data_IF_591151658128
#
_entry.id   IF_591151658128
#
_cell.length_a   1.000
_cell.length_b   1.000
_cell.length_c   1.000
_cell.angle_alpha   90.00
_cell.angle_beta   90.00
_cell.angle_gamma   90.00
#
_symmetry.space_group_name_H-M   'P 1'
#
loop_
_entity.id
_entity.type
_entity.pdbx_description
1 polymer ?
#
# COMPACT_ATOMS: atom_id res chain seq x y z
N UNK A 1 -37.83 -60.97 55.22
CA UNK A 1 -38.86 -60.00 54.56
C UNK A 1 -38.58 -58.64 53.51
N UNK A 2 -37.66 -58.52 52.63
CA UNK A 2 -38.80 -58.24 51.40
C UNK A 2 -39.37 -56.74 51.83
N UNK A 3 -39.07 -55.44 51.33
CA UNK A 3 -38.63 -54.97 49.90
C UNK A 3 -39.53 -53.43 49.81
N UNK A 4 -38.88 -52.54 49.09
CA UNK A 4 -39.79 -51.28 48.75
C UNK A 4 -38.93 -50.26 49.25
N UNK A 5 -38.58 -49.45 48.87
CA UNK A 5 -38.30 -48.51 48.31
C UNK A 5 -36.91 -47.73 47.75
N UNK A 6 -36.27 -48.78 46.14
CA UNK A 6 -35.71 -47.79 45.52
C UNK A 6 -36.79 -47.30 44.73
N UNK A 7 -37.03 -45.72 44.67
CA UNK A 7 -36.73 -45.42 43.09
C UNK A 7 -36.51 -43.58 43.19
N UNK A 8 -36.25 -42.96 43.90
CA UNK A 8 -36.16 -41.34 43.66
C UNK A 8 -34.53 -40.99 43.87
N UNK A 9 -33.57 -41.69 43.36
CA UNK A 9 -32.52 -41.06 44.02
C UNK A 9 -31.33 -41.56 43.20
N UNK A 10 -31.62 -41.73 41.87
CA UNK A 10 -30.67 -41.98 40.84
C UNK A 10 -30.93 -41.26 39.22
N UNK A 11 -31.84 -40.80 38.91
CA UNK A 11 -31.91 -39.59 38.06
C UNK A 11 -32.04 -38.18 37.86
N UNK A 12 -31.25 -37.75 39.35
CA UNK A 12 -30.65 -36.31 39.52
C UNK A 12 -29.53 -36.14 39.68
N UNK A 13 -28.32 -37.33 39.86
CA UNK A 13 -27.11 -37.17 39.98
C UNK A 13 -26.26 -37.72 38.13
N UNK A 14 -26.97 -38.11 37.23
CA UNK A 14 -26.63 -38.28 35.91
C UNK A 14 -26.54 -36.99 35.16
N UNK A 15 -27.88 -35.39 34.89
CA UNK A 15 -27.36 -34.68 34.60
C UNK A 15 -26.90 -33.67 35.03
N UNK A 16 -25.98 -33.47 35.83
CA UNK A 16 -25.18 -32.29 36.04
C UNK A 16 -23.95 -32.40 35.81
N UNK A 17 -23.69 -33.97 35.14
CA UNK A 17 -22.18 -34.11 34.48
C UNK A 17 -22.05 -34.77 32.84
N UNK A 18 -23.21 -34.10 32.18
CA UNK A 18 -23.10 -34.11 30.70
C UNK A 18 -23.26 -32.90 30.78
N UNK A 19 -24.08 -31.69 31.40
CA UNK A 19 -23.80 -30.36 30.65
C UNK A 19 -22.49 -29.58 31.24
N UNK A 20 -21.76 -30.01 31.90
CA UNK A 20 -19.85 -29.52 31.77
C UNK A 20 -19.44 -29.85 30.44
N UNK A 21 -19.65 -30.95 29.47
CA UNK A 21 -18.78 -30.98 28.44
C UNK A 21 -19.76 -30.19 27.36
N UNK A 22 -20.72 -29.75 27.18
CA UNK A 22 -20.92 -28.73 25.78
C UNK A 22 -20.80 -27.37 26.13
N UNK A 23 -19.90 -27.11 26.68
CA UNK A 23 -19.45 -25.19 26.82
C UNK A 23 -17.68 -25.34 26.51
N UNK A 24 -17.05 -26.20 26.26
CA UNK A 24 -15.57 -26.40 25.86
C UNK A 24 -15.63 -27.30 24.01
N UNK A 25 -16.60 -26.41 23.47
CA UNK A 25 -16.23 -27.02 22.23
C UNK A 25 -16.87 -25.74 20.89
N UNK A 26 -16.27 -24.58 21.31
CA UNK A 26 -16.00 -23.90 20.46
C UNK A 26 -14.28 -23.88 19.82
N UNK A 27 -13.90 -24.99 19.73
CA UNK A 27 -12.92 -25.25 19.23
C UNK A 27 -12.52 -24.65 17.86
N UNK A 28 -11.66 -23.98 17.70
CA UNK A 28 -10.97 -23.09 16.21
C UNK A 28 -11.24 -24.17 15.37
N UNK A 29 -12.29 -23.96 14.16
CA UNK A 29 -12.20 -24.79 13.05
C UNK A 29 -11.20 -24.58 12.20
N UNK A 30 -9.89 -25.42 12.44
CA UNK A 30 -8.14 -25.29 12.40
C UNK A 30 -8.74 -26.89 11.40
N UNK A 31 -9.53 -26.43 10.16
CA UNK A 31 -9.35 -27.47 8.80
C UNK A 31 -8.05 -26.28 8.17
N UNK A 32 -6.68 -27.11 9.22
CA UNK A 32 -6.11 -27.55 8.25
C UNK A 32 -5.76 -28.28 7.17
N UNK A 33 -5.90 -27.45 6.16
CA UNK A 33 -5.50 -28.39 4.85
C UNK A 33 -4.02 -29.32 4.91
N UNK A 34 -4.29 -30.43 4.52
CA UNK A 34 -3.73 -31.83 4.75
C UNK A 34 -2.09 -31.79 5.17
N UNK A 35 -1.20 -31.79 6.21
CA UNK A 35 -0.15 -31.92 6.33
C UNK A 35 0.86 -31.77 5.34
N UNK A 36 1.20 -30.85 4.43
CA UNK A 36 2.49 -30.88 3.55
C UNK A 36 3.79 -31.34 4.17
N UNK A 37 4.09 -32.70 3.29
CA UNK A 37 5.13 -33.49 3.71
C UNK A 37 6.26 -31.84 4.38
N UNK A 38 6.84 -31.36 5.34
CA UNK A 38 8.19 -30.71 5.77
C UNK A 38 7.47 -29.48 5.67
N UNK A 39 7.87 -28.55 6.56
CA UNK A 39 7.94 -26.77 6.32
C UNK A 39 7.98 -26.65 4.95
N UNK A 40 6.92 -25.76 4.27
CA UNK A 40 7.03 -25.59 2.81
C UNK A 40 7.91 -23.95 2.98
N UNK A 41 8.97 -23.94 1.87
CA UNK A 41 9.58 -22.91 1.46
C UNK A 41 9.23 -21.71 1.75
N UNK A 42 9.85 -20.45 2.25
CA UNK A 42 9.23 -19.73 2.56
C UNK A 42 8.88 -18.98 1.29
N UNK A 43 8.80 -17.77 0.89
CA UNK A 43 9.08 -16.62 -0.80
C UNK A 43 8.10 -15.84 -0.74
N UNK A 44 7.73 -15.09 -1.56
CA UNK A 44 7.01 -14.07 -1.59
C UNK A 44 6.32 -13.26 -0.93
N UNK A 45 7.13 -12.28 -0.04
CA UNK A 45 6.74 -11.21 1.01
C UNK A 45 6.42 -9.96 0.13
N UNK A 46 4.68 -10.12 0.62
CA UNK A 46 4.03 -8.89 -0.23
C UNK A 46 3.75 -7.73 1.01
N UNK A 47 4.32 -6.56 0.56
CA UNK A 47 3.77 -5.60 1.53
C UNK A 47 2.89 -4.51 0.87
N UNK A 48 1.73 -3.95 1.70
CA UNK A 48 0.73 -3.68 1.38
C UNK A 48 1.17 -1.92 1.23
N UNK A 49 0.87 -1.33 -0.29
CA UNK A 49 1.15 -0.28 -0.82
C UNK A 49 0.43 0.78 -0.42
N UNK A 50 1.21 1.89 -0.63
CA UNK A 50 0.00 3.56 -0.41
C UNK A 50 -0.58 3.38 1.13
N UNK A 51 0.66 2.88 2.08
CA UNK A 51 0.35 3.32 3.39
C UNK A 51 1.83 3.76 4.34
N UNK A 52 1.85 4.00 5.08
CA UNK A 52 2.98 4.22 6.29
C UNK A 52 2.95 3.31 7.34
N UNK A 53 2.56 2.22 7.20
CA UNK A 53 1.91 1.01 8.40
C UNK A 53 1.69 0.10 7.25
N UNK A 54 2.69 -0.95 6.98
CA UNK A 54 1.98 -1.46 5.80
C UNK A 54 1.91 -2.61 6.22
N UNK A 55 0.18 -3.28 5.43
CA UNK A 55 0.35 -5.25 6.24
C UNK A 55 1.56 -6.12 5.60
N UNK A 56 2.38 -6.67 6.07
CA UNK A 56 3.01 -7.63 5.53
C UNK A 56 2.81 -8.97 5.89
N UNK A 57 2.28 -9.65 4.15
CA UNK A 57 2.10 -11.13 4.36
C UNK A 57 3.27 -11.43 3.68
N UNK A 58 3.50 -13.28 3.56
CA UNK A 58 4.05 -14.09 2.97
C UNK A 58 3.79 -15.05 2.60
N UNK A 59 4.07 -16.16 1.55
CA UNK A 59 3.76 -17.41 1.02
C UNK A 59 4.76 -18.69 2.49
N UNK A 60 4.73 -19.64 2.09
CA UNK A 60 5.65 -20.57 2.75
C UNK A 60 5.62 -20.85 4.74
N UNK A 61 4.03 -20.74 5.29
CA UNK A 61 3.42 -21.39 6.72
C UNK A 61 4.48 -19.99 7.29
N UNK A 62 3.48 -20.13 8.66
CA UNK A 62 4.22 -19.19 10.00
C UNK A 62 5.45 -18.90 10.42
N UNK A 63 6.27 -18.10 10.63
CA UNK A 63 7.54 -17.60 10.96
C UNK A 63 7.91 -17.63 12.38
N UNK A 64 9.01 -17.47 13.11
CA UNK A 64 9.20 -17.06 14.51
C UNK A 64 9.80 -15.64 14.84
N UNK A 65 10.50 -14.94 12.89
CA UNK A 65 10.80 -13.80 12.93
C UNK A 65 10.13 -12.84 11.61
N UNK A 66 9.66 -11.68 12.02
CA UNK A 66 9.55 -10.67 10.90
C UNK A 66 10.43 -9.35 11.47
N UNK A 67 11.54 -9.00 10.72
CA UNK A 67 12.20 -7.67 10.66
C UNK A 67 12.29 -7.06 9.43
N UNK A 68 12.28 -5.78 9.84
CA UNK A 68 12.45 -4.93 9.05
C UNK A 68 13.88 -3.76 9.12
N UNK A 69 14.51 -3.38 7.82
CA UNK A 69 15.37 -2.86 8.57
C UNK A 69 15.46 -1.46 7.02
N UNK A 70 16.05 -0.47 7.72
CA UNK A 70 16.23 0.79 6.36
C UNK A 70 17.47 0.92 6.08
N UNK A 71 16.98 0.54 4.51
CA UNK A 71 18.27 0.57 3.44
C UNK A 71 18.11 -0.87 2.31
N UNK A 72 19.23 -1.50 2.16
CA UNK A 72 18.78 -2.32 1.29
C UNK A 72 19.11 -3.71 1.74
N UNK A 73 19.73 -3.86 3.10
CA UNK A 73 20.19 -5.42 3.82
C UNK A 73 19.12 -5.56 5.05
N UNK A 74 18.82 -6.72 4.78
CA UNK A 74 18.60 -7.14 6.52
C UNK A 74 19.65 -7.80 6.83
N UNK A 75 19.39 -7.64 8.30
CA UNK A 75 20.63 -7.56 9.20
C UNK A 75 20.06 -6.91 11.09
N UNK A 76 21.00 -7.85 11.74
CA UNK A 76 20.84 -7.50 13.46
C UNK A 76 21.61 -6.27 13.60
N UNK A 77 21.20 -5.10 13.38
CA UNK A 77 22.12 -3.98 13.94
C UNK A 77 21.40 -2.59 13.38
N UNK A 78 21.68 -1.73 14.08
CA UNK A 78 21.29 -0.70 14.31
C UNK A 78 20.33 0.58 12.98
N UNK A 79 20.59 -0.43 12.07
CA UNK A 79 19.55 -0.35 10.64
C UNK A 79 18.04 -0.61 11.07
N UNK A 80 17.95 -1.73 11.74
CA UNK A 80 16.56 -2.04 12.65
C UNK A 80 15.47 -1.02 12.28
N UNK A 81 13.95 -1.50 12.15
CA UNK A 81 13.37 0.01 12.38
C UNK A 81 11.79 -1.13 13.00
N UNK A 82 12.23 -2.42 12.91
CA UNK A 82 11.22 -3.32 13.57
C UNK A 82 11.47 -4.88 13.40
N UNK A 83 11.37 -5.34 14.64
CA UNK A 83 12.04 -6.71 14.91
C UNK A 83 11.21 -7.39 15.75
N UNK A 84 10.14 -8.72 15.28
CA UNK A 84 9.55 -9.52 16.53
C UNK A 84 9.56 -10.79 16.23
N UNK A 85 9.77 -11.47 17.25
CA UNK A 85 9.94 -12.64 17.19
C UNK A 85 9.00 -13.45 18.43
N UNK A 86 8.90 -14.23 17.91
CA UNK A 86 8.14 -15.61 18.55
C UNK A 86 8.20 -17.02 18.14
N UNK A 87 8.73 -17.56 19.11
CA UNK A 87 9.29 -19.27 19.50
C UNK A 87 8.03 -20.02 18.35
N UNK A 88 8.02 -21.32 18.28
CA UNK A 88 7.26 -22.41 17.69
C UNK A 88 6.78 -22.10 16.33
N UNK A 89 7.57 -20.85 15.18
CA UNK A 89 7.02 -20.67 13.85
C UNK A 89 5.67 -19.80 14.29
N UNK A 90 4.93 -18.66 15.12
CA UNK A 90 3.84 -19.00 15.56
C UNK A 90 3.34 -17.16 15.10
N UNK A 91 4.48 -16.63 14.69
CA UNK A 91 3.90 -15.33 13.91
C UNK A 91 3.06 -15.45 12.48
N UNK A 92 1.49 -15.60 12.96
CA UNK A 92 0.56 -15.68 11.51
C UNK A 92 0.73 -14.17 11.09
N UNK A 93 0.37 -14.07 9.22
CA UNK A 93 0.31 -13.11 8.62
C UNK A 93 -1.06 -12.77 8.58
N UNK A 94 -1.63 -11.68 8.19
CA UNK A 94 -0.78 -10.54 8.06
C UNK A 94 -0.05 -10.32 9.36
N UNK A 95 0.71 -9.44 9.42
CA UNK A 95 1.64 -8.45 10.64
C UNK A 95 1.35 -7.04 9.98
N UNK A 96 0.78 -6.16 10.76
CA UNK A 96 0.39 -4.53 10.30
C UNK A 96 2.33 -4.04 10.99
N UNK A 97 2.78 -3.27 10.02
CA UNK A 97 3.55 -2.22 10.81
C UNK A 97 3.42 -2.06 12.02
N UNK A 98 4.95 -2.02 12.65
CA UNK A 98 4.49 -1.69 14.27
C UNK A 98 3.57 -2.07 15.31
N UNK A 99 2.66 -3.02 15.08
CA UNK A 99 1.78 -4.27 15.60
C UNK A 99 2.64 -4.81 15.91
N UNK A 100 2.90 -5.39 17.34
CA UNK A 100 3.33 -6.48 17.91
C UNK A 100 2.35 -7.41 18.23
N UNK A 101 2.36 -8.97 17.20
CA UNK A 101 1.65 -9.98 17.16
C UNK A 101 1.42 -10.52 18.36
N UNK A 102 0.49 -11.05 18.92
CA UNK A 102 -0.18 -12.12 19.88
C UNK A 102 0.75 -12.61 20.45
N UNK A 103 1.55 -12.55 21.97
CA UNK A 103 2.39 -13.30 22.44
C UNK A 103 4.19 -13.08 21.72
N UNK A 104 4.09 -12.09 20.84
CA UNK A 104 5.50 -12.15 20.03
C UNK A 104 5.99 -10.98 21.05
N UNK A 105 7.42 -10.77 20.87
CA UNK A 105 8.19 -10.09 22.08
C UNK A 105 8.84 -8.74 20.47
N UNK A 106 9.14 -7.52 21.23
CA UNK A 106 9.57 -6.58 20.37
C UNK A 106 11.10 -7.03 21.03
N UNK A 107 12.34 -7.09 19.58
CA UNK A 107 13.80 -7.22 19.84
C UNK A 107 14.66 -6.21 19.11
N UNK A 108 14.17 -5.14 18.45
CA UNK A 108 14.09 -4.33 18.01
C UNK A 108 15.62 -3.42 18.54
N UNK A 109 15.60 -2.73 19.77
CA UNK A 109 16.35 -2.12 20.77
C UNK A 109 17.43 -2.92 21.10
N UNK A 110 17.12 -4.34 21.30
CA UNK A 110 18.08 -5.38 21.73
C UNK A 110 19.35 -5.25 20.83
N UNK A 111 19.44 -5.27 19.26
CA UNK A 111 20.00 -5.12 18.48
C UNK A 111 20.59 -4.14 17.69
N UNK A 112 20.29 -2.68 18.62
CA UNK A 112 20.74 -1.05 18.20
C UNK A 112 20.34 -1.19 17.68
N UNK A 113 19.02 -1.36 16.90
CA UNK A 113 17.78 -0.60 16.58
C UNK A 113 16.94 0.07 16.78
N UNK A 114 16.20 1.46 16.07
CA UNK A 114 14.93 2.15 16.66
C UNK A 114 13.78 2.20 16.51
N UNK A 115 12.85 1.51 16.45
CA UNK A 115 11.46 1.83 15.97
C UNK A 115 11.11 3.19 16.13
N UNK A 116 10.58 2.95 14.72
CA UNK A 116 9.76 4.40 14.41
C UNK A 116 8.20 4.22 14.14
N UNK A 117 7.74 5.22 14.75
CA UNK A 117 6.34 5.47 14.67
C UNK A 117 5.44 4.97 13.54
N UNK A 118 6.30 5.29 12.06
CA UNK A 118 5.53 5.39 10.61
C UNK A 118 6.85 4.82 9.59
N UNK A 119 7.00 4.18 8.47
CA UNK A 119 7.75 4.46 7.85
C UNK A 119 7.72 5.54 6.68
N UNK A 120 9.01 6.11 6.45
CA UNK A 120 8.73 7.29 5.82
C UNK A 120 8.87 7.30 3.67
N UNK A 121 8.26 8.17 3.45
CA UNK A 121 8.36 8.47 1.82
C UNK A 121 9.83 7.89 1.63
N UNK A 122 9.71 7.58 0.42
CA UNK A 122 10.82 7.50 -0.81
C UNK A 122 11.66 6.85 0.19
N UNK A 123 11.31 5.97 1.52
CA UNK A 123 12.59 5.14 2.36
C UNK A 123 12.40 4.18 1.56
N UNK A 124 13.60 3.28 1.07
CA UNK A 124 13.84 2.15 0.80
C UNK A 124 13.94 1.42 1.96
N UNK A 125 13.48 0.31 2.12
CA UNK A 125 13.76 -0.87 3.17
C UNK A 125 13.43 -2.38 3.09
N UNK A 126 14.01 -3.07 4.15
CA UNK A 126 14.26 -4.53 3.94
C UNK A 126 13.86 -5.51 4.25
N UNK A 127 12.56 -6.06 3.89
CA UNK A 127 11.65 -7.00 4.75
C UNK A 127 12.06 -8.23 4.91
N UNK A 128 12.18 -8.45 5.96
CA UNK A 128 12.48 -10.33 6.04
C UNK A 128 12.00 -11.21 6.83
N UNK A 129 11.64 -12.24 6.73
CA UNK A 129 11.34 -13.10 7.68
C UNK A 129 11.87 -14.57 8.11
N UNK A 130 11.83 -15.46 8.91
CA UNK A 130 12.86 -16.47 9.52
C UNK A 130 11.96 -17.49 10.56
N UNK A 131 12.37 -18.93 9.86
CA UNK A 131 12.06 -19.90 10.84
C UNK A 131 12.69 -19.79 11.91
N UNK A 132 12.05 -20.99 13.36
CA UNK A 132 12.84 -20.61 14.05
C UNK A 132 14.24 -21.55 14.11
N UNK A 133 14.34 -22.47 13.06
CA UNK A 133 15.46 -23.67 12.62
C UNK A 133 16.99 -22.86 12.47
N UNK A 134 16.62 -21.59 12.57
CA UNK A 134 17.87 -20.97 11.91
C UNK A 134 18.14 -19.78 13.38
N UNK A 135 17.02 -19.37 13.85
CA UNK A 135 16.93 -18.31 14.70
C UNK A 135 18.33 -18.41 15.64
N UNK A 136 17.86 -19.12 16.19
CA UNK A 136 19.11 -19.30 17.14
C UNK A 136 20.63 -19.14 17.14
N UNK A 137 20.77 -19.83 15.62
CA UNK A 137 22.46 -19.03 15.10
C UNK A 137 22.09 -17.96 14.95
N UNK A 138 21.18 -17.16 13.75
CA UNK A 138 21.19 -16.07 13.41
C UNK A 138 21.29 -14.93 15.16
N UNK A 139 20.65 -15.01 16.36
CA UNK A 139 20.08 -13.98 16.66
C UNK A 139 21.73 -13.94 17.91
N UNK A 140 22.51 -14.74 17.24
CA UNK A 140 24.32 -14.81 18.27
C UNK A 140 25.17 -14.09 17.26
N UNK A 141 24.37 -13.55 15.65
CA UNK A 141 25.55 -13.27 15.04
C UNK A 141 25.17 -11.43 14.50
N UNK A 142 24.88 -10.82 15.23
CA UNK A 142 24.74 -9.22 14.99
C UNK A 142 25.84 -8.58 14.10
N UNK A 143 25.57 -7.60 13.13
CA UNK A 143 26.18 -6.89 12.17
C UNK A 143 26.43 -7.63 11.34
N UNK A 144 26.11 -8.78 11.14
CA UNK A 144 26.08 -9.59 9.63
C UNK A 144 24.98 -9.41 8.79
N UNK A 145 24.97 -9.24 7.45
CA UNK A 145 24.37 -8.99 6.73
C UNK A 145 23.51 -10.31 5.96
N UNK A 146 22.39 -10.71 6.13
CA UNK A 146 21.50 -11.65 5.83
C UNK A 146 20.84 -12.15 4.46
N UNK A 147 21.16 -12.84 3.93
CA UNK A 147 21.25 -12.84 2.40
C UNK A 147 20.26 -14.27 1.88
N UNK A 148 19.20 -14.04 1.42
CA UNK A 148 18.60 -14.99 0.83
C UNK A 148 19.71 -15.83 -0.79
N UNK A 149 19.52 -17.63 -0.55
CA UNK A 149 20.10 -17.66 -1.48
C UNK A 149 19.79 -19.17 -1.94
N UNK A 150 18.71 -19.16 -3.05
CA UNK A 150 17.90 -20.16 -3.52
C UNK A 150 18.94 -21.41 -3.83
N UNK A 151 20.06 -20.82 -4.13
CA UNK A 151 20.62 -22.30 -4.29
C UNK A 151 21.66 -23.16 -3.53
N UNK A 152 21.40 -22.53 -1.95
CA UNK A 152 22.05 -23.19 -1.09
C UNK A 152 21.58 -24.66 -0.44
N UNK A 153 22.42 -25.42 -0.92
CA UNK A 153 21.73 -26.97 -0.50
C UNK A 153 21.66 -27.03 1.31
N UNK A 154 22.25 -26.26 2.01
CA UNK A 154 22.18 -26.37 3.52
C UNK A 154 21.05 -25.29 3.57
N UNK A 155 20.48 -25.18 5.34
CA UNK A 155 19.91 -24.42 4.99
C UNK A 155 20.31 -22.76 5.55
N UNK A 156 21.80 -22.82 6.08
CA UNK A 156 22.83 -21.34 6.44
C UNK A 156 23.88 -22.09 6.11
N UNK A 157 24.69 -20.88 5.38
CA UNK A 157 26.13 -20.71 5.29
C UNK A 157 26.67 -19.40 5.72
N UNK A 158 28.15 -18.96 6.14
CA UNK A 158 28.24 -17.99 6.69
C UNK A 158 29.48 -17.66 6.32
N UNK A 159 29.90 -16.73 5.17
CA UNK A 159 30.83 -16.27 4.56
C UNK A 159 30.95 -15.02 4.93
N UNK A 160 31.97 -14.41 5.45
CA UNK A 160 32.87 -13.51 6.00
C UNK A 160 31.79 -12.33 7.31
N UNK A 161 31.14 -11.26 6.30
CA UNK A 161 30.00 -10.91 6.99
C UNK A 161 28.97 -10.85 6.67
N UNK A 162 28.66 -11.67 5.66
CA UNK A 162 27.58 -12.26 5.12
C UNK A 162 26.43 -13.66 5.64
N UNK A 163 25.72 -13.86 6.39
CA UNK A 163 24.62 -15.45 6.07
C UNK A 163 24.16 -14.91 4.90
N UNK A 164 23.84 -16.26 4.33
CA UNK A 164 23.41 -17.30 3.65
C UNK A 164 22.45 -18.07 3.97
N UNK A 165 21.05 -17.95 3.61
CA UNK A 165 19.99 -18.54 4.16
C UNK A 165 19.11 -19.07 3.03
N UNK A 166 18.82 -20.66 3.31
CA UNK A 166 18.18 -20.82 2.31
C UNK A 166 16.29 -20.71 2.48
N UNK A 167 15.56 -21.14 0.93
CA UNK A 167 14.31 -20.54 1.15
C UNK A 167 13.55 -21.70 2.47
N UNK A 168 14.04 -22.39 2.65
CA UNK A 168 13.32 -23.24 4.11
C UNK A 168 13.03 -22.61 5.27
N UNK A 169 14.17 -21.62 5.54
CA UNK A 169 14.41 -21.27 6.61
C UNK A 169 14.04 -19.39 6.44
N UNK A 170 14.29 -18.77 5.87
CA UNK A 170 14.88 -17.34 5.49
C UNK A 170 14.40 -16.71 3.69
N UNK A 171 13.74 -15.66 3.93
CA UNK A 171 12.71 -14.70 2.79
C UNK A 171 13.23 -13.71 3.02
N UNK A 172 13.22 -12.60 2.09
CA UNK A 172 13.64 -10.78 2.31
C UNK A 172 13.19 -10.32 0.36
N UNK A 173 12.81 -9.49 0.62
CA UNK A 173 12.65 -8.28 -0.47
C UNK A 173 12.84 -6.88 -0.02
N UNK A 174 13.45 -6.13 -1.03
CA UNK A 174 13.97 -4.47 -0.76
C UNK A 174 12.73 -4.09 -1.64
N UNK A 175 12.00 -2.92 -0.48
CA UNK A 175 10.71 -2.11 -1.21
C UNK A 175 11.14 -0.92 -1.07
N UNK A 176 11.09 0.19 -1.76
CA UNK A 176 10.81 1.68 -1.44
C UNK A 176 9.14 1.48 -0.59
N UNK A 177 8.75 2.78 0.07
CA UNK A 177 7.58 3.04 0.62
C UNK A 177 7.40 4.23 -0.33
N UNK A 178 5.83 3.86 -0.80
CA UNK A 178 5.64 5.24 -2.11
C UNK A 178 4.21 5.36 -1.24
N UNK A 179 4.00 5.98 -0.34
CA UNK A 179 2.56 6.13 0.19
C UNK A 179 1.95 7.54 -0.47
N UNK A 180 2.66 8.51 -1.02
CA UNK A 180 2.37 9.85 -2.12
C UNK A 180 3.49 10.07 -3.16
N UNK A 181 2.88 10.83 -4.11
CA UNK A 181 3.46 11.19 -5.42
C UNK A 181 4.34 12.39 -5.01
N UNK A 182 5.59 12.57 -5.15
CA UNK A 182 6.46 13.76 -5.41
C UNK A 182 6.80 13.84 -6.62
N UNK A 183 5.92 15.39 -6.23
CA UNK A 183 5.83 15.95 -8.03
C UNK A 183 7.12 16.97 -7.81
N UNK A 184 7.60 16.83 -8.70
CA UNK A 184 9.05 17.70 -8.97
C UNK A 184 9.05 18.53 -10.84
N UNK A 185 9.93 19.53 -11.13
CA UNK A 185 9.93 20.10 -12.32
C UNK A 185 8.52 20.73 -12.68
N UNK A 186 7.62 21.18 -11.79
CA UNK A 186 6.49 22.02 -12.54
C UNK A 186 7.03 23.28 -13.00
N UNK A 187 6.69 23.24 -14.39
CA UNK A 187 7.04 24.26 -14.97
C UNK A 187 6.02 25.06 -14.54
N UNK A 188 6.33 26.35 -15.43
CA UNK A 188 5.49 27.66 -15.53
C UNK A 188 3.82 27.46 -16.37
N UNK A 189 2.78 27.75 -15.82
CA UNK A 189 1.92 27.33 -17.41
C UNK A 189 1.91 27.90 -18.49
N UNK A 190 0.81 27.61 -18.96
CA UNK A 190 1.11 28.03 -20.54
C UNK A 190 -0.02 27.99 -21.15
N UNK A 191 -0.60 28.99 -21.93
CA UNK A 191 -1.96 29.13 -22.40
C UNK A 191 -2.16 30.89 -22.56
N UNK A 192 -3.47 30.68 -22.51
CA UNK A 192 -3.97 32.65 -22.91
C UNK A 192 -5.42 32.47 -21.93
N UNK A 193 -5.71 31.02 -21.01
CA UNK A 193 -6.76 31.05 -20.58
C UNK A 193 -6.45 31.86 -19.00
N UNK A 194 -5.17 31.76 -18.04
CA UNK A 194 -5.31 31.92 -17.19
C UNK A 194 -3.64 31.82 -16.37
N UNK A 195 -4.08 31.52 -14.89
CA UNK A 195 -2.69 31.05 -14.69
C UNK A 195 -3.37 29.20 -14.01
N UNK A 196 -2.11 28.44 -14.49
CA UNK A 196 -2.56 27.21 -13.68
C UNK A 196 -1.58 26.41 -12.59
N UNK A 197 -1.72 25.91 -11.41
CA UNK A 197 -0.55 25.52 -10.47
C UNK A 197 -0.87 23.81 -10.64
N UNK A 198 -0.12 23.29 -9.95
CA UNK A 198 0.12 21.85 -9.49
C UNK A 198 0.88 21.78 -7.51
N UNK A 199 -0.42 21.47 -7.16
CA UNK A 199 0.41 21.41 -5.21
C UNK A 199 0.48 19.73 -5.33
N UNK A 200 1.27 19.79 -4.35
CA UNK A 200 2.23 18.29 -4.20
C UNK A 200 1.03 18.28 -3.03
N UNK A 201 0.34 16.90 -2.77
CA UNK A 201 0.18 16.39 -1.36
C UNK A 201 0.88 15.45 -0.25
N UNK A 202 0.99 15.56 0.71
CA UNK A 202 1.80 14.90 1.50
C UNK A 202 0.82 13.45 1.91
N UNK A 203 0.19 12.85 1.29
CA UNK A 203 -0.87 12.53 1.97
C UNK A 203 -1.97 11.33 1.09
N UNK A 204 -1.82 11.98 -0.65
CA UNK A 204 -2.11 11.08 -1.60
C UNK A 204 -1.37 11.21 -2.80
N UNK A 205 -1.44 9.85 -3.86
CA UNK A 205 -1.07 10.16 -5.26
C UNK A 205 -1.91 10.89 -6.02
N UNK A 206 -2.82 11.64 -5.63
CA UNK A 206 -3.72 12.32 -6.45
C UNK A 206 -3.38 14.22 -6.30
N UNK A 207 -2.27 14.52 -7.30
CA UNK A 207 -2.82 16.10 -7.44
C UNK A 207 -3.53 17.01 -6.83
N UNK A 208 -3.17 18.15 -5.99
CA UNK A 208 -4.23 19.28 -6.15
C UNK A 208 -4.23 20.13 -7.42
N UNK A 209 -4.86 20.50 -8.39
CA UNK A 209 -4.71 21.41 -9.54
C UNK A 209 -5.87 22.70 -8.91
N UNK A 210 -4.78 23.81 -8.77
CA UNK A 210 -5.32 25.24 -8.80
C UNK A 210 -5.36 25.99 -10.01
N UNK A 211 -6.35 26.70 -9.99
CA UNK A 211 -6.36 27.30 -11.65
C UNK A 211 -7.00 29.15 -11.09
N UNK A 212 -6.36 30.08 -11.96
CA UNK A 212 -7.11 31.72 -11.63
C UNK A 212 -6.98 31.99 -13.57
N UNK A 213 -8.51 32.22 -13.92
CA UNK A 213 -8.98 32.58 -15.10
C UNK A 213 -8.53 34.08 -15.19
N UNK A 214 -7.87 34.54 -16.17
CA UNK A 214 -7.96 36.08 -16.37
C UNK A 214 -8.43 36.42 -17.26
N UNK A 215 -8.21 35.31 -18.92
CA UNK A 215 -9.19 36.01 -20.35
C UNK A 215 -10.82 36.29 -20.03
N UNK A 216 -11.55 36.01 -18.87
CA UNK A 216 -13.03 36.48 -18.96
C UNK A 216 -13.25 37.07 -17.54
N UNK A 217 -14.74 37.12 -17.46
CA UNK A 217 -14.85 37.57 -16.16
C UNK A 217 -15.56 36.66 -15.40
N UNK A 218 -15.26 35.19 -15.87
CA UNK A 218 -15.54 33.89 -15.45
C UNK A 218 -14.44 33.49 -14.24
N UNK A 219 -14.83 32.84 -13.32
CA UNK A 219 -13.36 32.50 -12.36
C UNK A 219 -14.11 30.51 -12.68
N UNK A 220 -14.95 29.98 -13.34
CA UNK A 220 -14.88 28.63 -13.45
C UNK A 220 -14.47 28.24 -15.11
N UNK A 221 -13.91 27.20 -15.14
CA UNK A 221 -13.77 26.56 -15.89
C UNK A 221 -14.92 25.61 -17.20
N UNK A 222 -15.02 24.61 -17.88
CA UNK A 222 -15.65 23.94 -18.51
C UNK A 222 -15.03 22.36 -18.47
N UNK A 223 -13.68 22.09 -18.69
CA UNK A 223 -13.21 21.07 -18.36
C UNK A 223 -11.70 20.62 -18.37
N UNK A 224 -11.39 19.67 -17.65
CA UNK A 224 -9.97 19.51 -17.43
C UNK A 224 -9.89 18.26 -17.34
N UNK A 225 -8.33 18.24 -17.86
CA UNK A 225 -7.48 16.68 -17.93
C UNK A 225 -6.06 16.28 -17.57
N UNK A 226 -5.77 15.50 -17.97
CA UNK A 226 -4.67 15.09 -17.63
C UNK A 226 -4.15 13.71 -18.48
N UNK A 227 -3.19 14.13 -19.35
CA UNK A 227 -1.96 13.60 -20.07
C UNK A 227 -0.68 12.50 -19.44
N UNK A 228 -0.39 11.53 -19.78
CA UNK A 228 0.87 11.12 -19.52
C UNK A 228 1.57 12.02 -21.05
N UNK A 229 3.33 12.19 -20.61
CA UNK A 229 3.86 12.59 -21.18
C UNK A 229 3.71 14.47 -21.17
N UNK A 230 4.70 15.13 -21.85
CA UNK A 230 5.46 16.85 -21.90
C UNK A 230 4.50 17.17 -22.67
N UNK A 231 3.19 16.76 -23.32
CA UNK A 231 2.22 17.87 -24.60
C UNK A 231 1.25 16.86 -24.88
N UNK A 232 0.02 17.19 -24.81
CA UNK A 232 -1.13 16.63 -25.21
C UNK A 232 -0.86 15.52 -26.14
N UNK A 233 -1.04 14.40 -26.43
CA UNK A 233 -1.41 13.05 -26.14
C UNK A 233 -2.78 12.70 -26.44
N UNK A 234 -3.76 12.29 -27.18
CA UNK A 234 -5.04 11.94 -27.05
C UNK A 234 -4.96 10.79 -26.38
N UNK A 235 -4.15 9.64 -26.53
CA UNK A 235 -3.86 8.41 -26.46
C UNK A 235 -3.36 7.85 -24.86
N UNK A 236 -2.49 8.83 -24.95
CA UNK A 236 -1.89 8.92 -23.30
C UNK A 236 -3.03 9.87 -22.34
N UNK A 237 -4.06 9.77 -22.78
CA UNK A 237 -4.92 10.26 -21.54
C UNK A 237 -5.34 9.53 -20.61
N UNK A 238 -5.05 10.06 -19.33
CA UNK A 238 -5.35 9.18 -17.94
C UNK A 238 -6.53 10.17 -17.44
N UNK A 239 -6.94 10.96 -17.46
CA UNK A 239 -8.29 11.28 -16.45
C UNK A 239 -8.80 12.96 -17.58
N UNK A 240 -9.95 12.77 -17.46
CA UNK A 240 -10.84 13.94 -17.86
C UNK A 240 -11.92 14.23 -17.18
N UNK A 241 -12.56 15.38 -17.15
CA UNK A 241 -13.85 15.65 -16.49
C UNK A 241 -14.25 16.85 -17.48
N UNK A 242 -15.38 16.38 -18.25
CA UNK A 242 -15.91 17.50 -19.08
C UNK A 242 -17.53 18.24 -18.68
N UNK A 243 -17.62 19.43 -18.36
CA UNK A 243 -18.72 19.77 -18.18
C UNK A 243 -19.94 19.16 -19.20
N UNK A 244 -21.13 18.95 -18.38
CA UNK A 244 -22.47 18.50 -19.28
C UNK A 244 -23.36 19.67 -19.15
N UNK A 245 -24.06 19.82 -20.41
CA UNK A 245 -25.11 20.84 -20.43
C UNK A 245 -26.31 20.33 -21.71
N UNK A 246 -27.14 20.70 -21.46
CA UNK A 246 -28.52 20.39 -22.40
C UNK A 246 -29.05 21.50 -22.72
N UNK A 247 -28.42 21.46 -23.84
CA UNK A 247 -29.66 22.63 -24.60
C UNK A 247 -30.54 22.58 -25.78
N UNK A 248 -31.84 22.45 -25.41
CA UNK A 248 -32.80 21.69 -26.83
C UNK A 248 -32.63 20.71 -26.67
N UNK A 249 -32.10 19.57 -25.76
CA UNK A 249 -33.01 18.06 -25.52
C UNK A 249 -31.19 17.54 -26.14
N UNK A 250 -30.49 18.16 -26.95
CA UNK A 250 -29.20 17.74 -26.97
C UNK A 250 -27.82 17.72 -26.09
N UNK A 251 -27.19 16.99 -25.25
CA UNK A 251 -26.30 16.78 -24.16
C UNK A 251 -25.18 17.36 -25.21
N UNK A 252 -24.52 18.69 -24.81
CA UNK A 252 -23.50 18.98 -24.95
C UNK A 252 -22.04 18.88 -23.74
N UNK A 253 -21.49 18.33 -24.37
CA UNK A 253 -19.76 18.32 -23.48
C UNK A 253 -18.84 19.82 -23.62
N UNK A 254 -18.18 20.45 -22.49
CA UNK A 254 -17.55 21.13 -22.38
C UNK A 254 -18.05 22.45 -22.76
N UNK A 255 -19.38 22.82 -22.51
CA UNK A 255 -20.10 24.12 -22.71
C UNK A 255 -20.52 24.69 -21.40
N UNK A 256 -20.31 24.52 -20.78
CA UNK A 256 -20.74 25.34 -19.39
C UNK A 256 -19.37 25.54 -18.46
N UNK A 257 -19.48 26.50 -18.11
CA UNK A 257 -18.24 27.12 -16.81
C UNK A 257 -18.97 26.38 -15.65
N UNK A 258 -18.69 25.66 -14.77
CA UNK A 258 -19.05 24.80 -13.44
C UNK A 258 -18.31 24.15 -12.61
N UNK A 259 -16.79 23.91 -13.07
CA UNK A 259 -15.68 23.35 -12.85
C UNK A 259 -15.21 24.55 -11.64
N UNK A 260 -15.00 24.19 -10.74
CA UNK A 260 -14.39 25.57 -9.65
C UNK A 260 -12.91 25.30 -9.42
N UNK A 261 -11.71 25.67 -8.99
CA UNK A 261 -10.73 25.61 -8.27
C UNK A 261 -10.60 25.34 -6.60
N UNK A 262 -10.12 25.36 -5.62
CA UNK A 262 -9.20 23.78 -6.65
C UNK A 262 -10.33 22.49 -6.93
N UNK A 263 -9.24 21.61 -7.38
CA UNK A 263 -9.67 20.53 -8.00
C UNK A 263 -8.50 19.35 -7.58
N UNK A 264 -9.63 18.35 -7.05
CA UNK A 264 -8.38 17.41 -6.79
C UNK A 264 -8.67 15.78 -7.70
N UNK A 265 -7.13 15.87 -8.45
CA UNK A 265 -7.55 14.79 -9.50
C UNK A 265 -8.09 13.43 -9.24
N UNK A 266 -9.05 12.85 -10.39
CA UNK A 266 -10.31 11.73 -9.79
C UNK A 266 -11.10 12.04 -8.99
N UNK A 267 -11.39 13.48 -8.47
CA UNK A 267 -12.91 13.43 -8.02
C UNK A 267 -13.92 13.84 -8.58
N UNK A 268 -15.47 13.21 -8.23
CA UNK A 268 -16.43 13.57 -8.76
C UNK A 268 -16.75 14.84 -8.52
N UNK A 269 -16.64 15.20 -10.09
CA UNK A 269 -17.35 16.63 -10.17
C UNK A 269 -18.53 17.00 -10.50
N UNK A 270 -19.02 17.78 -9.89
CA UNK A 270 -20.89 17.82 -10.09
C UNK A 270 -21.10 18.04 -11.53
N UNK A 271 -21.83 17.75 -12.17
CA UNK A 271 -22.24 18.53 -13.84
C UNK A 271 -21.53 18.21 -14.82
N UNK A 272 -20.48 17.76 -14.59
CA UNK A 272 -19.43 16.30 -15.34
C UNK A 272 -19.83 15.49 -15.72
N UNK A 273 -19.02 14.85 -16.50
CA UNK A 273 -19.41 13.49 -17.29
C UNK A 273 -17.45 13.23 -17.17
N UNK A 274 -16.97 12.28 -16.55
CA UNK A 274 -15.48 11.87 -16.74
C UNK A 274 -15.36 10.76 -17.82
N UNK A 275 -14.74 11.09 -19.25
CA UNK A 275 -14.26 9.82 -20.06
C UNK A 275 -13.48 9.12 -20.10
N UNK A 276 -12.50 9.33 -19.21
CA UNK A 276 -11.02 8.83 -18.87
C UNK A 276 -11.12 8.44 -17.52
N UNK A 277 -11.47 7.22 -16.81
CA UNK A 277 -11.20 7.53 -14.99
C UNK A 277 -9.62 7.56 -14.69
N UNK A 278 -9.85 8.06 -13.51
CA UNK A 278 -8.37 8.49 -13.04
C UNK A 278 -8.01 7.24 -12.43
N UNK A 279 -6.85 6.61 -12.59
CA UNK A 279 -5.79 5.40 -12.10
C UNK A 279 -6.27 5.42 -10.48
N UNK A 280 -6.97 4.18 -10.26
CA UNK A 280 -7.05 3.73 -8.71
C UNK A 280 -5.87 4.01 -7.60
N UNK A 281 -4.47 3.66 -8.54
CA UNK A 281 -3.34 3.95 -7.56
C UNK A 281 -2.89 5.53 -7.91
N UNK A 282 -2.98 6.21 -8.12
CA UNK A 282 -2.85 7.56 -8.96
C UNK A 282 -1.62 7.76 -9.82
N UNK A 283 -1.10 8.73 -10.12
CA UNK A 283 -0.21 8.91 -11.39
C UNK A 283 1.13 7.32 -10.76
N UNK A 284 1.66 7.43 -11.59
CA UNK A 284 3.43 6.52 -12.02
C UNK A 284 4.49 7.43 -11.26
N UNK A 285 4.89 6.84 -11.01
CA UNK A 285 6.64 7.49 -10.22
C UNK A 285 7.65 7.61 -11.85
N UNK A 286 8.05 8.46 -11.40
CA UNK A 286 9.13 8.24 -12.98
C UNK A 286 8.74 8.69 -14.29
N UNK A 287 7.66 9.83 -14.08
CA UNK A 287 6.89 10.08 -15.23
C UNK A 287 6.48 11.55 -15.33
N UNK A 288 6.25 11.91 -16.83
CA UNK A 288 5.99 13.32 -16.89
C UNK A 288 4.52 13.24 -17.38
N UNK A 289 3.72 14.46 -16.87
CA UNK A 289 2.33 14.61 -16.87
C UNK A 289 1.92 16.02 -17.31
N UNK A 290 0.98 16.36 -18.11
CA UNK A 290 0.49 17.59 -18.62
C UNK A 290 -0.75 17.68 -18.26
N UNK A 291 -1.11 18.63 -17.53
CA UNK A 291 -2.16 18.85 -17.06
C UNK A 291 -3.18 19.81 -17.63
N UNK A 292 -3.82 19.90 -18.02
CA UNK A 292 -5.37 20.95 -19.06
C UNK A 292 -6.42 21.12 -18.63
N UNK A 293 -6.42 22.72 -18.73
CA UNK A 293 -8.19 23.55 -18.32
C UNK A 293 -8.38 23.88 -19.65
N UNK A 294 -9.76 24.03 -19.76
CA UNK A 294 -10.59 24.84 -21.30
C UNK A 294 -11.69 25.58 -20.22
N UNK A 295 -12.27 26.42 -20.64
CA UNK A 295 -13.72 27.14 -20.61
C UNK A 295 -14.14 27.13 -21.63
N UNK A 296 -15.55 27.02 -21.67
CA UNK A 296 -16.72 26.68 -22.76
C UNK A 296 -16.62 27.56 -24.10
N UNK A 297 -15.75 28.18 -24.15
CA UNK A 297 -15.67 29.10 -25.49
C UNK A 297 -14.68 28.13 -26.02
N UNK A 298 -13.67 27.39 -25.70
CA UNK A 298 -12.64 26.43 -26.15
C UNK A 298 -13.34 25.78 -27.66
N UNK A 299 -12.32 25.83 -28.37
CA UNK A 299 -12.52 24.94 -29.80
C UNK A 299 -12.91 23.42 -30.03
N UNK A 300 -12.24 22.78 -28.92
CA UNK A 300 -12.06 21.10 -28.87
C UNK A 300 -10.93 21.31 -29.57
N UNK A 301 -10.09 22.04 -30.27
CA UNK A 301 -8.64 21.21 -30.96
C UNK A 301 -7.73 21.98 -30.32
N UNK A 302 -7.63 23.29 -30.20
CA UNK A 302 -6.93 24.30 -30.46
C UNK A 302 -5.94 23.74 -28.82
N UNK A 303 -4.57 23.65 -28.66
CA UNK A 303 -3.57 23.52 -27.65
C UNK A 303 -1.88 23.53 -27.53
N UNK A 304 -1.90 24.82 -28.46
CA UNK A 304 -0.73 25.03 -28.43
C UNK A 304 -0.81 26.42 -27.57
N UNK A 305 0.19 27.54 -27.32
CA UNK A 305 0.83 28.40 -26.73
C UNK A 305 0.03 29.77 -27.07
N UNK A 306 -0.71 29.82 -28.18
CA UNK A 306 -1.71 31.04 -29.03
C UNK A 306 -3.18 30.60 -28.95
N UNK A 307 -3.21 29.07 -28.36
CA UNK A 307 -4.65 28.79 -27.96
C UNK A 307 -5.46 29.47 -26.80
N UNK A 308 -6.41 30.42 -27.43
CA UNK A 308 -7.45 30.92 -26.95
C UNK A 308 -8.46 30.29 -25.59
N UNK A 309 -8.55 30.45 -24.57
CA UNK A 309 -9.46 29.78 -23.43
C UNK A 309 -9.27 28.95 -23.15
N UNK A 310 -7.99 28.25 -23.41
CA UNK A 310 -7.15 26.81 -23.19
C UNK A 310 -5.83 27.32 -22.24
N UNK A 311 -5.50 26.25 -21.47
CA UNK A 311 -3.84 26.78 -20.02
C UNK A 311 -4.09 25.43 -20.11
N UNK A 312 -2.44 25.31 -19.79
CA UNK A 312 -1.95 23.65 -19.29
C UNK A 312 -0.63 23.77 -18.53
N UNK A 313 -0.27 23.23 -17.80
CA UNK A 313 0.75 22.53 -16.80
C UNK A 313 1.39 21.59 -17.21
N UNK A 314 2.69 21.64 -17.26
CA UNK A 314 3.83 20.35 -17.52
C UNK A 314 4.33 20.38 -16.02
N UNK A 315 4.69 18.72 -15.36
CA UNK A 315 5.37 18.47 -14.26
C UNK A 315 5.88 16.70 -14.17
N UNK A 316 6.89 16.92 -13.60
CA UNK A 316 7.45 15.55 -13.43
C UNK A 316 7.21 14.61 -12.43
N UNK A 317 7.42 13.48 -11.93
CA UNK A 317 7.30 12.84 -11.05
C UNK A 317 8.52 11.98 -10.31
N UNK A 318 8.73 11.88 -9.26
CA UNK A 318 10.03 10.87 -8.61
C UNK A 318 9.77 9.31 -8.62
#
# INVERSE_FOLDING_TARGET
MKTLTKFYFKTFFSISLTALFIFSSCNEENDGLAPYVGSPKLSNIIVQDSTFWPKINWLGGYVSVLGINKGPRAALDSTLVFLVYKGGNDIHYPVTFNEIPPGAQDLTTQYGGSRVDSLTEDGTYTFWILKETEWNQISAMSNKILIYDSTLSTTLRVDGDTVRLSGSAHFQIVKPVNVYINLVNIRQSRGRLGDLAIEVTNKSNNPIISFTVTQIEDSLISAIGIVEGGQFDPDGEIWNALSVSDSAGQIQYGKANIISSPVVAGENIPGTQVFVEYPEGGLKHNATYYVWIANKFWDGEGRILSTNYYEYIVFDTN
#
